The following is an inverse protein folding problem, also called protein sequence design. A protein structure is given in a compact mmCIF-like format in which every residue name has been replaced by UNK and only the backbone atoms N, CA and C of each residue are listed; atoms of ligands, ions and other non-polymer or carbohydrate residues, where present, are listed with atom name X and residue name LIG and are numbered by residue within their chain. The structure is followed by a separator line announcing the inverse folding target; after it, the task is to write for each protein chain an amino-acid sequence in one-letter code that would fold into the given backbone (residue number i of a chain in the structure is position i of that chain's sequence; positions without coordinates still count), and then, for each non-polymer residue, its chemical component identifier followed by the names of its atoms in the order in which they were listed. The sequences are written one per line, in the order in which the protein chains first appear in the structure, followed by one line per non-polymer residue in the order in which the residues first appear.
data_IF_732996412343
#
_entry.id   IF_732996412343
#
_cell.length_a   1.000
_cell.length_b   1.000
_cell.length_c   1.000
_cell.angle_alpha   90.00
_cell.angle_beta   90.00
_cell.angle_gamma   90.00
#
_symmetry.space_group_name_H-M   'P 1'
#
loop_
_entity.id
_entity.type
_entity.pdbx_description
1 polymer ?
#
# COMPACT_ATOMS: atom_id res chain seq x y z
N UNK A 1 -8.81 -30.79 -25.86
CA UNK A 1 -8.14 -29.49 -26.80
C UNK A 1 -8.52 -28.52 -26.17
N UNK A 2 -7.27 -27.87 -25.14
CA UNK A 2 -7.59 -26.63 -24.51
C UNK A 2 -7.25 -25.08 -25.13
N UNK A 3 -8.87 -25.12 -25.26
CA UNK A 3 -8.78 -23.29 -26.15
C UNK A 3 -8.01 -22.88 -25.54
N UNK A 4 -7.33 -22.50 -26.27
CA UNK A 4 -6.15 -20.92 -25.92
C UNK A 4 -6.92 -19.76 -25.90
N UNK A 5 -7.86 -19.05 -25.05
CA UNK A 5 -8.35 -17.73 -25.39
C UNK A 5 -7.85 -16.87 -25.76
N UNK A 6 -7.85 -16.42 -27.00
CA UNK A 6 -7.03 -14.85 -27.52
C UNK A 6 -7.23 -13.70 -26.76
N UNK A 7 -5.93 -12.85 -26.50
CA UNK A 7 -6.26 -11.37 -26.35
C UNK A 7 -7.15 -10.87 -26.25
N UNK A 8 -7.52 -10.89 -25.27
CA UNK A 8 -8.56 -8.97 -25.22
C UNK A 8 -8.17 -8.53 -23.88
N UNK A 9 -7.32 -7.65 -23.72
CA UNK A 9 -6.67 -6.85 -22.63
C UNK A 9 -8.01 -6.49 -21.77
N UNK A 10 -9.01 -7.17 -20.98
CA UNK A 10 -9.43 -6.60 -19.88
C UNK A 10 -8.94 -7.15 -19.01
N UNK A 11 -8.45 -6.62 -17.21
CA UNK A 11 -7.98 -7.16 -16.21
C UNK A 11 -8.26 -8.78 -15.91
N UNK A 12 -7.29 -9.52 -15.64
CA UNK A 12 -7.81 -10.87 -16.13
C UNK A 12 -8.62 -11.23 -14.72
N UNK A 13 -9.99 -11.72 -14.73
CA UNK A 13 -10.95 -12.09 -13.68
C UNK A 13 -9.98 -12.39 -12.16
N UNK A 14 -11.15 -12.66 -11.26
CA UNK A 14 -10.64 -12.65 -9.72
C UNK A 14 -10.16 -13.87 -10.02
N UNK A 15 -10.71 -14.50 -10.39
CA UNK A 15 -10.15 -15.93 -10.66
C UNK A 15 -8.77 -16.60 -11.44
N UNK A 16 -8.48 -15.56 -12.71
CA UNK A 16 -7.21 -15.68 -13.43
C UNK A 16 -6.34 -15.13 -12.40
N UNK A 17 -6.57 -14.11 -11.69
CA UNK A 17 -5.55 -13.63 -10.64
C UNK A 17 -5.53 -13.89 -9.34
N UNK A 18 -5.93 -15.45 -8.86
CA UNK A 18 -5.80 -16.11 -8.22
C UNK A 18 -5.04 -17.01 -8.18
N UNK A 19 -4.96 -17.63 -9.57
CA UNK A 19 -4.54 -18.45 -10.62
C UNK A 19 -2.81 -18.12 -10.60
N UNK A 20 -2.35 -17.20 -10.69
CA UNK A 20 -1.29 -16.15 -10.92
C UNK A 20 -0.61 -15.90 -9.34
N UNK A 21 -1.87 -15.87 -8.55
CA UNK A 21 -1.04 -15.70 -7.40
C UNK A 21 -0.71 -17.00 -6.52
N UNK A 22 -1.56 -18.43 -6.66
CA UNK A 22 -0.88 -19.36 -6.50
C UNK A 22 0.43 -19.62 -7.30
N UNK A 23 0.78 -19.11 -8.62
CA UNK A 23 1.68 -19.85 -8.96
C UNK A 23 2.88 -18.55 -8.19
N UNK A 24 2.56 -17.58 -8.47
CA UNK A 24 3.84 -16.22 -7.46
C UNK A 24 3.94 -17.08 -6.07
N UNK A 25 2.95 -17.60 -5.25
CA UNK A 25 3.40 -18.05 -3.83
C UNK A 25 3.68 -19.10 -3.96
N UNK A 26 4.27 -20.12 -4.92
CA UNK A 26 4.76 -21.37 -5.68
C UNK A 26 6.08 -21.46 -5.66
N UNK A 27 6.37 -20.12 -6.06
CA UNK A 27 7.87 -19.76 -6.88
C UNK A 27 8.96 -19.25 -5.80
N UNK A 28 7.65 -18.06 -5.11
CA UNK A 28 8.57 -17.18 -4.27
C UNK A 28 8.24 -17.76 -2.44
N UNK A 29 7.12 -18.29 -2.57
CA UNK A 29 6.75 -18.73 -1.19
C UNK A 29 5.61 -17.99 -0.54
N UNK A 30 4.85 -18.66 0.66
CA UNK A 30 3.97 -17.68 1.03
C UNK A 30 4.21 -16.56 1.87
N UNK A 31 5.44 -16.66 2.39
CA UNK A 31 5.53 -15.84 3.71
C UNK A 31 6.39 -14.71 2.75
N UNK A 32 7.03 -14.83 1.49
CA UNK A 32 7.96 -13.88 0.64
C UNK A 32 7.13 -12.25 0.54
N UNK A 33 5.78 -12.45 -0.55
CA UNK A 33 4.95 -11.62 -0.29
C UNK A 33 4.51 -10.74 0.71
N UNK A 34 4.09 -11.09 1.66
CA UNK A 34 3.76 -10.57 3.01
C UNK A 34 4.76 -9.52 3.53
N UNK A 35 6.07 -10.31 3.69
CA UNK A 35 7.31 -9.66 4.43
C UNK A 35 8.13 -8.52 3.29
N UNK A 36 7.89 -8.84 2.00
CA UNK A 36 8.50 -7.46 1.34
C UNK A 36 6.90 -6.57 1.37
N UNK A 37 5.62 -6.86 1.43
CA UNK A 37 4.40 -5.44 1.59
C UNK A 37 5.17 -5.17 2.76
N UNK A 38 5.13 -5.54 4.25
CA UNK A 38 5.38 -4.97 5.28
C UNK A 38 6.71 -4.09 5.35
N UNK A 39 7.90 -4.61 4.38
CA UNK A 39 8.93 -3.92 4.77
C UNK A 39 8.85 -2.73 3.79
N UNK A 40 8.73 -3.16 2.45
CA UNK A 40 8.47 -1.90 1.25
C UNK A 40 7.54 -0.69 1.95
N UNK A 41 6.44 -1.37 2.74
CA UNK A 41 5.22 -0.51 3.24
C UNK A 41 5.88 0.62 4.55
N UNK A 42 6.80 0.05 5.75
CA UNK A 42 7.60 0.67 6.58
C UNK A 42 8.58 1.75 6.00
N UNK A 43 9.07 1.12 4.80
CA UNK A 43 9.91 1.82 3.87
C UNK A 43 9.15 3.30 3.32
N UNK A 44 8.44 2.82 2.90
CA UNK A 44 7.63 4.00 1.85
C UNK A 44 7.08 4.62 3.20
N UNK A 45 6.28 4.23 4.43
CA UNK A 45 5.58 5.51 5.56
C UNK A 45 6.85 6.55 5.86
N UNK A 46 8.19 5.58 6.76
CA UNK A 46 8.96 6.31 7.01
C UNK A 46 9.47 7.77 5.86
N UNK A 47 9.96 7.32 4.32
CA UNK A 47 10.16 7.62 3.60
C UNK A 47 9.25 9.06 3.08
N UNK A 48 7.69 8.53 3.37
CA UNK A 48 6.30 9.80 2.87
C UNK A 48 6.69 10.59 4.12
N UNK A 49 6.81 10.03 5.69
CA UNK A 49 7.28 11.10 6.54
C UNK A 49 8.32 12.20 6.88
N UNK A 50 9.75 11.62 6.23
CA UNK A 50 11.17 12.14 6.38
C UNK A 50 10.46 13.58 4.80
N UNK A 51 9.51 12.82 3.79
CA UNK A 51 8.86 14.01 2.99
C UNK A 51 8.54 15.35 3.62
N UNK A 52 7.34 14.84 4.16
CA UNK A 52 6.51 15.93 4.64
C UNK A 52 7.40 16.51 5.85
N UNK A 53 8.28 16.27 6.59
CA UNK A 53 9.38 16.84 7.59
C UNK A 53 10.25 18.20 6.40
N UNK A 54 10.88 17.85 5.41
CA UNK A 54 11.59 18.34 4.63
C UNK A 54 10.86 19.49 3.86
N UNK A 55 9.59 19.35 3.39
CA UNK A 55 8.30 20.47 3.12
C UNK A 55 7.87 21.75 3.73
N UNK A 56 8.10 21.09 4.81
CA UNK A 56 7.38 21.75 6.34
C UNK A 56 8.79 22.82 6.32
N UNK A 57 10.13 22.37 6.50
CA UNK A 57 11.21 22.97 6.89
C UNK A 57 11.50 23.69 5.57
N UNK A 58 11.24 23.56 4.37
CA UNK A 58 11.45 24.30 3.05
C UNK A 58 10.48 25.45 3.09
N UNK A 59 9.64 24.73 3.53
CA UNK A 59 8.45 26.18 3.43
C UNK A 59 8.44 27.02 5.07
N UNK A 60 8.93 26.14 6.08
CA UNK A 60 9.59 27.60 6.48
C UNK A 60 10.42 28.51 6.75
N UNK A 61 11.31 27.93 6.06
CA UNK A 61 12.99 28.70 5.54
C UNK A 61 11.98 29.56 4.62
N UNK A 62 11.46 29.21 3.74
CA UNK A 62 11.10 30.45 2.25
C UNK A 62 10.29 31.25 2.21
N UNK A 63 9.30 31.61 3.99
CA UNK A 63 8.68 32.40 4.06
C UNK A 63 7.06 32.62 3.47
N UNK A 64 6.74 31.74 3.25
CA UNK A 64 5.45 31.31 2.08
C UNK A 64 4.30 30.70 3.01
N UNK A 65 3.54 31.39 3.60
CA UNK A 65 2.16 31.09 4.05
C UNK A 65 1.53 30.48 3.04
N UNK A 66 1.32 29.13 2.46
CA UNK A 66 -0.01 28.21 2.32
C UNK A 66 -0.71 27.01 2.98
N UNK A 67 -1.78 27.37 3.06
CA UNK A 67 -2.80 25.76 3.93
C UNK A 67 -2.53 25.22 3.22
N UNK A 68 -3.18 23.87 3.91
CA UNK A 68 -3.44 22.44 3.85
C UNK A 68 -3.66 21.55 2.89
N UNK A 69 -3.19 20.56 3.19
CA UNK A 69 -3.97 19.22 2.75
C UNK A 69 -3.82 17.74 3.47
N UNK A 70 -5.23 18.18 3.87
CA UNK A 70 -5.97 16.89 4.75
C UNK A 70 -5.11 15.53 4.39
N UNK A 71 -5.43 14.83 5.96
CA UNK A 71 -6.53 13.88 6.11
C UNK A 71 -5.83 12.23 5.34
N UNK A 72 -5.69 11.58 6.08
CA UNK A 72 -6.01 10.30 6.50
C UNK A 72 -5.08 9.57 7.68
N UNK A 73 -5.29 9.60 8.67
CA UNK A 73 -5.80 8.01 9.47
C UNK A 73 -6.51 8.41 10.57
N UNK A 74 -8.01 8.13 9.76
CA UNK A 74 -8.74 8.18 11.49
C UNK A 74 -9.70 6.75 10.97
N UNK A 75 -9.36 5.12 11.32
CA UNK A 75 -9.81 4.05 11.64
C UNK A 75 -9.01 3.24 12.06
N UNK A 76 -8.92 2.78 13.60
CA UNK A 76 -8.86 1.29 13.80
C UNK A 76 -8.29 1.07 15.34
N UNK A 77 -8.56 1.60 15.94
CA UNK A 77 -8.87 0.94 17.63
C UNK A 77 -9.82 1.78 18.85
N UNK A 78 -11.58 1.73 18.30
CA UNK A 78 -12.27 1.52 19.24
C UNK A 78 -12.69 -0.14 19.44
N UNK A 79 -11.69 -1.17 20.24
CA UNK A 79 -12.18 -1.96 20.82
C UNK A 79 -10.86 -2.28 21.95
N UNK A 80 -12.06 -2.04 23.54
CA UNK A 80 -11.47 -2.65 24.95
C UNK A 80 -10.47 -1.27 25.32
N UNK A 81 -11.43 -0.37 25.91
CA UNK A 81 -11.69 0.06 27.38
C UNK A 81 -12.49 1.37 28.05
N UNK A 82 -13.58 0.45 28.18
CA UNK A 82 -14.43 1.25 29.28
C UNK A 82 -15.70 0.35 29.60
N UNK A 83 -15.24 -0.34 30.78
CA UNK A 83 -15.84 -0.72 32.15
C UNK A 83 -17.36 -0.63 32.04
N UNK A 84 -18.35 -1.28 31.87
CA UNK A 84 -19.57 -1.32 33.06
C UNK A 84 -20.60 -2.67 33.07
#
# INVERSE_FOLDING_TARGET
MVAIVPLQFGIPGGMELAVILLIAILLFGANKIPQLARSTGQAMGEFKRGREEIEKEIGDLTGGSDSDSKKADSKKDSKKDSKK
#
